data_IF_999110412710
#
_entry.id   IF_999110412710
#
_cell.length_a   1.000
_cell.length_b   1.000
_cell.length_c   1.000
_cell.angle_alpha   90.00
_cell.angle_beta   90.00
_cell.angle_gamma   90.00
#
_symmetry.space_group_name_H-M   'P 1'
#
loop_
_entity.id
_entity.type
_entity.pdbx_description
1 polymer ?
#
# COMPACT_ATOMS: atom_id res chain seq x y z
N UNK A 1 -4.03 -5.17 25.78
CA UNK A 1 -2.99 -4.08 26.14
C UNK A 1 -2.44 -4.27 24.41
N UNK A 2 -1.70 -3.08 24.10
CA UNK A 2 -1.73 -3.53 22.73
C UNK A 2 0.48 -4.21 22.86
N UNK A 3 0.49 -4.58 23.98
CA UNK A 3 1.85 -5.94 23.63
C UNK A 3 1.33 -7.35 23.37
N UNK A 4 0.22 -7.28 23.44
CA UNK A 4 -0.40 -8.77 23.22
C UNK A 4 -1.32 -8.78 21.68
N UNK A 5 -0.84 -7.53 21.05
CA UNK A 5 -1.98 -7.70 19.77
C UNK A 5 -0.80 -8.33 18.57
N UNK A 6 -1.72 -8.95 17.65
CA UNK A 6 -0.83 -9.39 16.57
C UNK A 6 -0.69 -8.21 15.84
N UNK A 7 0.58 -8.53 14.84
CA UNK A 7 1.31 -7.18 13.89
C UNK A 7 -0.14 -6.92 13.00
N UNK A 8 -1.28 -7.57 12.58
CA UNK A 8 -2.11 -6.93 11.75
C UNK A 8 -3.29 -6.20 13.04
N UNK A 9 -3.44 -6.53 14.24
CA UNK A 9 -3.83 -5.89 15.24
C UNK A 9 -3.46 -4.32 15.55
N UNK A 10 -2.37 -5.00 16.05
CA UNK A 10 -1.41 -3.51 15.98
C UNK A 10 -1.29 -2.02 14.98
N UNK A 11 -1.58 -2.23 13.14
CA UNK A 11 -1.67 -1.74 12.29
C UNK A 11 -3.17 -1.31 11.72
N UNK A 12 -3.85 -2.16 12.47
CA UNK A 12 -5.62 -1.39 12.78
C UNK A 12 -6.02 -0.27 13.75
N UNK A 13 -4.82 -0.74 14.76
CA UNK A 13 -4.99 0.11 15.85
C UNK A 13 -4.56 1.17 15.46
N UNK A 14 -3.12 1.16 14.89
CA UNK A 14 -2.48 3.03 14.58
C UNK A 14 -3.21 3.72 13.34
N UNK A 15 -4.14 2.53 12.64
CA UNK A 15 -4.54 3.73 11.29
C UNK A 15 -6.17 3.88 12.49
N UNK A 16 -6.75 3.21 13.17
CA UNK A 16 -8.15 3.96 13.91
C UNK A 16 -7.46 4.86 14.97
N UNK A 17 -6.22 4.99 15.25
CA UNK A 17 -5.58 6.12 15.98
C UNK A 17 -5.29 7.69 15.08
N UNK A 18 -5.07 7.07 14.11
CA UNK A 18 -5.28 8.20 12.96
C UNK A 18 -6.12 9.05 12.61
N UNK A 19 -7.40 8.28 12.62
CA UNK A 19 -8.39 9.09 12.07
C UNK A 19 -8.87 9.45 12.87
N UNK A 20 -8.46 9.58 14.24
CA UNK A 20 -9.37 10.63 15.51
C UNK A 20 -9.13 12.31 14.90
N UNK A 21 -8.11 12.64 14.38
CA UNK A 21 -8.51 13.99 14.43
C UNK A 21 -9.60 14.66 13.46
N UNK A 22 -9.97 13.11 12.00
CA UNK A 22 -10.92 13.21 11.30
C UNK A 22 -9.71 13.77 9.64
N UNK A 23 -8.66 13.33 9.55
CA UNK A 23 -7.77 14.19 8.94
C UNK A 23 -8.65 14.31 7.43
N UNK A 24 -7.81 14.34 6.14
CA UNK A 24 -8.01 14.47 4.82
C UNK A 24 -7.12 13.70 4.06
N UNK A 25 -5.96 13.63 4.23
CA UNK A 25 -4.55 12.96 3.92
C UNK A 25 -4.25 11.84 5.47
N UNK A 26 -4.06 10.84 4.84
CA UNK A 26 -3.31 9.42 5.65
C UNK A 26 -1.90 8.59 4.59
N UNK A 27 -1.08 9.20 5.45
CA UNK A 27 0.12 8.31 5.42
C UNK A 27 0.41 6.92 5.97
N UNK A 28 1.06 6.21 5.13
CA UNK A 28 1.03 4.89 5.37
C UNK A 28 2.25 4.15 5.01
N UNK A 29 3.10 3.53 6.08
CA UNK A 29 4.64 3.79 5.60
C UNK A 29 4.66 2.06 6.16
N UNK A 30 4.66 0.98 5.16
CA UNK A 30 5.12 -0.26 5.14
C UNK A 30 3.78 -0.96 5.75
N UNK A 31 2.73 -0.39 5.70
CA UNK A 31 1.79 -1.26 5.95
C UNK A 31 1.17 -2.72 6.12
N UNK A 32 1.79 -3.21 4.86
CA UNK A 32 1.63 -4.76 4.36
C UNK A 32 2.83 -5.55 5.11
N UNK A 33 4.29 -5.11 6.03
CA UNK A 33 5.38 -5.74 6.16
C UNK A 33 4.99 -6.74 7.69
N UNK A 34 5.35 -7.82 7.21
CA UNK A 34 5.63 -8.76 8.04
C UNK A 34 3.96 -9.47 8.32
N UNK A 35 3.25 -9.56 7.64
CA UNK A 35 1.56 -9.84 7.56
C UNK A 35 1.08 -11.22 6.84
N UNK A 36 0.22 -11.81 7.64
CA UNK A 36 -0.20 -12.71 6.54
C UNK A 36 -1.15 -12.52 5.56
N UNK A 37 -1.77 -12.96 4.66
CA UNK A 37 -2.54 -12.78 3.44
C UNK A 37 -4.08 -12.14 3.66
N UNK A 38 -4.21 -13.07 4.85
CA UNK A 38 -5.73 -12.51 5.04
C UNK A 38 -5.99 -11.17 5.92
N UNK A 39 -4.54 -10.79 6.21
CA UNK A 39 -4.86 -9.77 7.33
C UNK A 39 -4.32 -8.65 6.21
N UNK A 40 -3.74 -9.07 5.33
CA UNK A 40 -3.42 -7.77 4.00
C UNK A 40 -3.92 -7.59 3.60
N UNK A 41 -5.42 -8.83 2.90
CA UNK A 41 -6.74 -8.66 2.10
C UNK A 41 -7.50 -7.59 3.32
N UNK A 42 -7.85 -7.68 4.54
CA UNK A 42 -8.93 -6.74 5.24
C UNK A 42 -8.25 -5.59 5.15
N UNK A 43 -6.45 -5.14 5.41
CA UNK A 43 -5.98 -3.76 5.73
C UNK A 43 -6.43 -3.40 3.81
N UNK A 44 -5.79 -3.86 2.64
CA UNK A 44 -6.39 -3.63 1.58
C UNK A 44 -7.76 -2.97 1.46
N UNK A 45 -8.45 -3.82 1.69
CA UNK A 45 -10.29 -3.56 1.80
C UNK A 45 -10.47 -2.14 2.62
N UNK A 46 -9.83 -2.05 3.98
CA UNK A 46 -10.25 -0.70 4.61
C UNK A 46 -9.92 0.48 4.35
N UNK A 47 -8.25 0.45 3.26
CA UNK A 47 -7.69 1.48 2.82
C UNK A 47 -8.69 1.94 1.73
N UNK A 48 -8.72 0.81 0.75
CA UNK A 48 -9.99 0.97 -0.35
C UNK A 48 -11.11 1.87 0.34
N UNK A 49 -12.11 1.52 1.42
CA UNK A 49 -13.10 1.98 1.86
C UNK A 49 -12.62 3.64 2.52
N UNK A 50 -11.90 3.50 3.34
CA UNK A 50 -11.08 5.13 3.85
C UNK A 50 -11.29 6.16 2.38
N UNK A 51 -10.94 5.68 1.47
CA UNK A 51 -10.95 6.80 0.01
C UNK A 51 -12.13 7.03 -0.43
N UNK A 52 -12.60 5.61 -0.80
CA UNK A 52 -14.43 5.81 -1.12
C UNK A 52 -15.10 6.12 -0.79
N UNK A 53 -15.09 5.86 0.82
CA UNK A 53 -16.43 6.15 1.26
C UNK A 53 -16.35 7.49 2.33
N UNK A 54 -14.95 7.59 2.30
CA UNK A 54 -14.55 9.00 3.38
C UNK A 54 -14.01 9.96 2.28
N UNK A 55 -13.97 10.18 1.26
CA UNK A 55 -13.04 10.81 0.63
C UNK A 55 -11.60 11.50 0.96
N UNK A 56 -11.09 10.60 1.39
CA UNK A 56 -9.34 10.24 2.02
C UNK A 56 -8.60 10.07 0.80
N UNK A 57 -7.15 10.91 0.86
CA UNK A 57 -6.21 10.64 0.10
C UNK A 57 -5.41 10.24 0.95
N UNK A 58 -4.70 8.84 0.53
CA UNK A 58 -3.85 7.95 0.93
C UNK A 58 -2.38 7.90 0.01
N UNK A 59 -1.54 7.81 1.09
CA UNK A 59 -0.24 7.46 0.33
C UNK A 59 0.20 6.62 1.37
N UNK A 60 0.98 5.47 0.08
CA UNK A 60 1.45 4.45 0.55
C UNK A 60 2.67 4.06 0.59
N UNK A 61 3.68 3.25 1.63
CA UNK A 61 4.97 3.23 1.08
C UNK A 61 5.17 2.26 1.24
N UNK A 62 5.87 1.04 0.61
CA UNK A 62 5.58 -0.55 0.74
C UNK A 62 6.89 -1.22 -0.34
N UNK A 63 7.85 -2.02 0.21
CA UNK A 63 7.97 -2.99 -0.72
C UNK A 63 7.45 -3.94 -1.58
N UNK A 64 6.63 -4.34 -0.53
CA UNK A 64 5.43 -5.00 -1.38
C UNK A 64 4.63 -4.82 -2.75
N UNK A 65 5.31 -4.79 -3.32
CA UNK A 65 4.69 -4.65 -4.86
C UNK A 65 3.45 -4.74 -5.31
N UNK A 66 3.36 -6.21 -5.38
CA UNK A 66 1.81 -6.98 -5.27
C UNK A 66 0.92 -6.56 -4.80
N UNK A 67 1.12 -6.50 -3.35
CA UNK A 67 0.06 -5.86 -2.43
C UNK A 67 -0.07 -4.43 -2.52
N UNK A 68 0.90 -3.40 -3.16
CA UNK A 68 0.47 -1.98 -2.39
C UNK A 68 -0.20 -2.04 -4.27
N UNK A 69 -0.02 -2.46 -5.46
CA UNK A 69 -0.45 -2.26 -6.55
C UNK A 69 -1.80 -2.38 -6.89
N UNK A 70 -2.41 -3.64 -5.64
CA UNK A 70 -3.58 -4.28 -6.10
C UNK A 70 -4.47 -2.87 -5.37
N UNK A 71 -4.50 -2.25 -4.59
CA UNK A 71 -5.22 -1.28 -3.76
C UNK A 71 -4.64 0.20 -3.84
N UNK A 72 -4.20 0.53 -4.68
CA UNK A 72 -3.12 2.17 -5.42
C UNK A 72 -4.44 2.57 -6.71
N UNK A 73 -4.57 3.66 -7.08
CA UNK A 73 -5.11 3.63 -8.11
C UNK A 73 -3.86 4.54 -9.25
N UNK A 74 -2.72 5.19 -8.62
CA UNK A 74 -1.70 5.68 -9.09
C UNK A 74 -0.67 5.32 -7.97
N UNK A 75 1.01 4.72 -8.73
CA UNK A 75 2.12 4.29 -8.09
C UNK A 75 3.21 4.69 -8.59
N UNK A 76 4.03 5.34 -7.64
CA UNK A 76 5.40 5.79 -8.26
C UNK A 76 6.65 4.59 -8.11
N UNK A 77 7.43 4.05 -8.78
CA UNK A 77 8.84 3.42 -8.48
C UNK A 77 9.70 4.26 -8.07
N UNK A 78 10.28 4.25 -6.96
CA UNK A 78 11.48 4.94 -6.78
C UNK A 78 12.58 4.03 -6.67
N UNK A 79 14.48 4.49 -7.29
CA UNK A 79 14.90 3.60 -7.39
C UNK A 79 16.15 5.09 -7.66
N UNK A 80 17.06 4.67 -6.47
CA UNK A 80 18.78 5.19 -6.50
C UNK A 80 18.05 7.17 -6.20
N UNK A 81 17.22 7.15 -5.57
CA UNK A 81 16.61 8.49 -4.90
C UNK A 81 16.18 9.28 -6.30
N UNK A 82 15.81 8.50 -6.92
CA UNK A 82 14.72 8.72 -8.38
C UNK A 82 13.77 8.45 -8.70
N UNK A 83 12.90 9.15 -9.20
CA UNK A 83 11.56 8.35 -9.74
C UNK A 83 12.32 7.58 -11.21
N UNK A 84 11.85 6.53 -11.19
CA UNK A 84 11.98 5.80 -12.31
C UNK A 84 10.81 5.34 -13.09
N UNK A 85 9.54 5.67 -12.75
CA UNK A 85 8.32 5.36 -13.34
C UNK A 85 7.26 5.62 -12.52
N UNK A 86 6.23 5.49 -13.10
CA UNK A 86 4.90 6.22 -12.56
C UNK A 86 3.97 5.88 -13.62
N UNK A 87 2.87 5.88 -12.74
CA UNK A 87 1.31 5.55 -13.45
C UNK A 87 0.31 4.51 -12.74
N UNK A 88 -0.59 4.16 -13.88
CA UNK A 88 -2.04 3.19 -12.97
C UNK A 88 -0.69 1.58 -12.54
N UNK A 89 -1.24 1.17 -11.96
CA UNK A 89 -0.89 -0.59 -11.53
C UNK A 89 -0.74 -1.30 -12.72
N UNK A 90 -1.61 -0.96 -14.10
CA UNK A 90 -1.85 -1.64 -15.11
C UNK A 90 -0.38 -1.63 -16.22
N UNK A 91 0.37 -0.02 -15.83
CA UNK A 91 1.08 0.74 -16.81
C UNK A 91 2.61 0.41 -16.14
N UNK A 92 2.25 0.31 -15.40
CA UNK A 92 3.68 -0.25 -14.39
C UNK A 92 4.44 -1.27 -14.35
N UNK A 93 3.05 -2.77 -14.59
CA UNK A 93 3.49 -3.77 -15.24
C UNK A 93 4.08 -4.05 -16.23
N UNK A 94 3.56 -3.23 -17.16
CA UNK A 94 4.00 -3.50 -18.70
C UNK A 94 5.42 -2.28 -18.71
N UNK A 95 5.83 -1.89 -17.92
CA UNK A 95 7.07 -0.97 -18.05
C UNK A 95 8.35 -1.25 -17.91
N UNK A 96 8.74 -1.49 -18.95
CA UNK A 96 10.34 -2.38 -18.68
C UNK A 96 11.46 -1.85 -17.72
N UNK A 97 11.52 -0.44 -17.48
CA UNK A 97 12.11 -0.08 -16.45
C UNK A 97 11.65 -0.53 -14.86
N UNK A 98 10.56 -0.31 -15.11
CA UNK A 98 9.95 -0.70 -13.62
C UNK A 98 10.33 -2.16 -13.30
N UNK A 99 10.08 -3.47 -14.83
CA UNK A 99 10.03 -4.62 -14.34
C UNK A 99 12.01 -5.40 -13.87
N UNK A 100 12.44 -4.44 -15.08
CA UNK A 100 14.01 -4.45 -14.72
C UNK A 100 14.12 -4.36 -12.56
N UNK A 101 13.48 -3.31 -12.51
CA UNK A 101 14.08 -2.55 -11.49
C UNK A 101 13.20 -3.13 -9.92
N UNK A 102 12.17 -3.57 -10.20
CA UNK A 102 11.50 -4.45 -9.20
C UNK A 102 10.80 -5.18 -9.31
N UNK A 103 9.52 -5.61 -10.46
CA UNK A 103 8.95 -6.71 -10.29
C UNK A 103 9.24 -8.09 -11.28
N UNK A 104 10.85 -7.94 -11.86
CA UNK A 104 10.81 -9.20 -13.06
C UNK A 104 9.70 -9.10 -13.69
N UNK A 105 9.91 -10.32 -14.98
CA UNK A 105 9.48 -10.54 -16.21
C UNK A 105 7.86 -11.44 -16.02
N UNK A 106 8.10 -11.99 -14.55
CA UNK A 106 6.61 -12.94 -14.50
C UNK A 106 5.99 -12.39 -13.64
N UNK A 107 5.95 -10.81 -13.56
CA UNK A 107 5.28 -10.17 -12.30
C UNK A 107 3.75 -10.36 -12.51
N UNK A 108 3.00 -10.25 -11.81
CA UNK A 108 1.44 -10.31 -12.32
C UNK A 108 0.90 -9.76 -10.32
N UNK A 109 -0.17 -9.44 -11.41
CA UNK A 109 -1.38 -8.65 -9.88
C UNK A 109 -2.26 -9.51 -10.06
N UNK A 110 -2.78 -10.43 -8.86
CA UNK A 110 -4.07 -10.54 -8.71
C UNK A 110 -5.27 -9.97 -7.92
#
# INVERSE_FOLDING_TARGET
KAAHLSGGQKKKLVIALSLLGDPNILLLDEPFAALDVMTIKTLQNIIVNLQTENNMSIILCDHQARDLLSCVDIAIVLSNCKIIANGTPSELINNDVAKSAYFGESFKIN
#
